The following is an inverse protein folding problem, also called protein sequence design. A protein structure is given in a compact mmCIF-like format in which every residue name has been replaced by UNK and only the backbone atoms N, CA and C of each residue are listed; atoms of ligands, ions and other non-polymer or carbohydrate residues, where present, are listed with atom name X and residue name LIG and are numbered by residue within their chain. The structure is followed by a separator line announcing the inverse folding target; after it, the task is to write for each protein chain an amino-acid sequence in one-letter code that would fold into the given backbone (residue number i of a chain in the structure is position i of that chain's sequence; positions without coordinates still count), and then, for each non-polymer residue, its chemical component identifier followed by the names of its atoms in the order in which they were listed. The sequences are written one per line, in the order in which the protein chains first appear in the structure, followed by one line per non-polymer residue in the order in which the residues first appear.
data_IF_383286702490
#
_entry.id   IF_383286702490
#
_cell.length_a   1.000
_cell.length_b   1.000
_cell.length_c   1.000
_cell.angle_alpha   90.00
_cell.angle_beta   90.00
_cell.angle_gamma   90.00
#
_symmetry.space_group_name_H-M   'P 1'
#
loop_
_entity.id
_entity.type
_entity.pdbx_description
1 polymer ?
#
# COMPACT_ATOMS: atom_id res chain seq x y z
N UNK A 1 2.81 -10.23 12.41
CA UNK A 1 3.45 -8.78 12.19
C UNK A 1 3.21 -9.20 10.45
N UNK A 2 4.18 -10.08 9.82
CA UNK A 2 3.99 -10.18 8.17
C UNK A 2 2.36 -10.58 8.06
N UNK A 3 1.79 -11.01 8.00
CA UNK A 3 0.35 -11.39 7.53
C UNK A 3 -0.19 -9.63 7.46
N UNK A 4 -0.22 -9.04 8.69
CA UNK A 4 -0.71 -7.83 8.42
C UNK A 4 0.14 -6.85 7.39
N UNK A 5 0.87 -6.89 7.12
CA UNK A 5 1.93 -5.88 5.64
C UNK A 5 1.31 -6.59 4.34
N UNK A 6 0.80 -7.70 4.33
CA UNK A 6 -0.01 -8.49 3.10
C UNK A 6 -1.15 -8.18 2.85
N UNK A 7 -2.07 -7.81 3.67
CA UNK A 7 -3.06 -7.08 3.80
C UNK A 7 -2.85 -5.32 3.94
N UNK A 8 -2.13 -5.27 4.45
CA UNK A 8 -2.00 -3.42 4.38
C UNK A 8 -1.74 -3.55 2.44
N UNK A 9 -0.57 -4.48 1.96
CA UNK A 9 -0.20 -3.97 0.42
C UNK A 9 -1.79 -4.45 -0.39
N UNK A 10 -2.28 -5.22 0.05
CA UNK A 10 -3.73 -5.76 -0.82
C UNK A 10 -4.89 -4.24 -1.09
N UNK A 11 -5.09 -4.16 0.36
CA UNK A 11 -5.51 -2.36 0.22
C UNK A 11 -4.98 -1.37 -0.43
N UNK A 12 -3.20 -1.21 -0.37
CA UNK A 12 -3.11 -0.20 -0.94
C UNK A 12 -3.17 -0.52 -2.58
N UNK A 13 -2.92 -1.56 -2.79
CA UNK A 13 -3.48 -1.75 -4.08
C UNK A 13 -4.89 -1.09 -4.86
N UNK A 14 -5.34 -1.92 -3.51
CA UNK A 14 -7.17 -1.18 -4.26
C UNK A 14 -7.21 -0.36 -4.26
N UNK A 15 -7.22 0.90 -2.93
CA UNK A 15 -7.08 2.14 -3.25
C UNK A 15 -6.05 2.72 -4.26
N UNK A 16 -5.39 2.48 -4.96
CA UNK A 16 -4.79 2.92 -6.24
C UNK A 16 -5.65 2.63 -7.70
N UNK A 17 -6.18 1.13 -7.50
CA UNK A 17 -7.10 0.77 -8.81
C UNK A 17 -8.30 1.27 -8.27
N UNK A 18 -9.13 1.42 -7.70
CA UNK A 18 -10.44 1.79 -6.80
C UNK A 18 -10.13 3.47 -7.64
N UNK A 19 -9.10 4.45 -7.16
CA UNK A 19 -8.84 5.30 -7.35
C UNK A 19 -9.24 5.78 -8.88
N UNK A 20 -8.57 4.85 -9.54
CA UNK A 20 -8.58 4.88 -11.32
C UNK A 20 -10.19 4.62 -11.60
N UNK A 21 -10.83 3.56 -11.30
CA UNK A 21 -12.48 3.32 -11.22
C UNK A 21 -12.85 4.67 -11.33
N UNK A 22 -12.57 5.46 -10.22
CA UNK A 22 -13.88 6.23 -9.40
C UNK A 22 -13.64 7.45 -10.57
N UNK A 23 -11.86 7.64 -10.94
CA UNK A 23 -12.25 9.11 -11.86
C UNK A 23 -12.78 8.50 -12.96
N UNK A 24 -13.22 7.45 -13.61
CA UNK A 24 -13.74 6.71 -15.27
C UNK A 24 -15.15 6.91 -15.01
N UNK A 25 -16.03 6.77 -13.31
CA UNK A 25 -17.09 7.13 -13.33
C UNK A 25 -17.28 8.36 -12.63
N UNK A 26 -16.40 9.64 -13.23
CA UNK A 26 -16.47 11.33 -12.81
C UNK A 26 -16.87 10.86 -11.19
N UNK A 27 -16.88 10.30 -10.53
CA UNK A 27 -17.15 10.34 -9.11
C UNK A 27 -16.33 10.98 -8.03
N UNK A 28 -14.79 10.96 -8.89
CA UNK A 28 -13.38 12.28 -8.31
C UNK A 28 -13.18 12.61 -9.07
N UNK A 29 -12.58 13.88 -8.77
CA UNK A 29 -11.92 15.02 -9.58
C UNK A 29 -10.08 14.14 -10.10
N UNK A 30 -9.48 15.16 -10.80
CA UNK A 30 -8.25 14.76 -10.83
C UNK A 30 -7.17 15.11 -9.71
N UNK A 31 -7.73 15.47 -9.34
CA UNK A 31 -6.88 15.87 -7.93
C UNK A 31 -6.39 14.60 -6.89
N UNK A 32 -7.67 14.15 -6.74
CA UNK A 32 -8.51 13.33 -5.93
C UNK A 32 -7.79 12.15 -5.91
N UNK A 33 -7.94 11.81 -7.50
CA UNK A 33 -7.51 10.45 -8.21
C UNK A 33 -5.92 10.41 -7.89
N UNK A 34 -5.09 11.75 -8.04
CA UNK A 34 -3.66 11.64 -8.02
C UNK A 34 -3.25 11.47 -6.59
N UNK A 35 -3.91 12.37 -5.61
CA UNK A 35 -3.64 12.03 -4.06
C UNK A 35 -3.94 10.59 -3.47
N UNK A 36 -4.82 10.15 -4.21
CA UNK A 36 -5.34 8.10 -3.57
C UNK A 36 -4.34 7.51 -4.11
N UNK A 37 -4.27 7.76 -5.80
CA UNK A 37 -3.04 6.70 -6.04
C UNK A 37 -1.67 6.63 -5.50
N UNK A 38 -1.68 8.41 -5.37
CA UNK A 38 -0.42 8.38 -4.77
C UNK A 38 -0.11 7.56 -3.11
N UNK A 39 -1.12 7.76 -1.95
CA UNK A 39 -1.46 7.24 -1.18
C UNK A 39 -1.03 5.84 -1.14
N UNK A 40 -2.23 5.10 -2.30
CA UNK A 40 -1.86 3.63 -2.74
C UNK A 40 -0.38 2.97 -2.54
N UNK A 41 0.25 4.33 -3.64
CA UNK A 41 1.54 3.49 -4.20
C UNK A 41 2.49 3.49 -3.23
N UNK A 42 2.67 4.86 -2.07
CA UNK A 42 3.66 5.37 -1.16
C UNK A 42 3.05 3.91 0.23
N UNK A 43 2.12 3.95 0.92
CA UNK A 43 1.79 2.69 1.33
C UNK A 43 2.08 1.72 1.00
N UNK A 44 2.23 1.16 -0.26
CA UNK A 44 2.84 -0.22 -0.42
C UNK A 44 4.09 -0.52 -0.66
N UNK A 45 4.97 0.72 -1.25
CA UNK A 45 6.26 0.50 -0.58
C UNK A 45 6.73 0.26 0.81
N UNK A 46 5.87 1.75 1.31
CA UNK A 46 6.63 1.57 3.05
C UNK A 46 6.38 -0.01 3.91
N UNK A 47 5.35 -0.31 2.97
CA UNK A 47 5.31 -1.38 3.75
C UNK A 47 5.73 -2.97 3.14
N UNK A 48 6.29 -2.61 2.19
CA UNK A 48 7.37 -3.17 1.48
C UNK A 48 8.81 -3.29 2.61
N UNK A 49 8.98 -1.83 3.00
CA UNK A 49 10.45 -1.72 3.50
C UNK A 49 9.89 -2.04 4.96
N UNK A 50 8.89 -2.34 5.56
CA UNK A 50 8.53 -2.80 6.99
C UNK A 50 8.80 -4.22 6.89
N UNK A 51 8.31 -5.23 5.79
CA UNK A 51 8.59 -6.35 5.26
C UNK A 51 9.27 -6.80 5.87
N UNK A 52 10.57 -6.21 5.20
CA UNK A 52 12.26 -6.37 4.91
C UNK A 52 12.61 -5.79 6.45
N UNK A 53 12.29 -5.16 7.60
CA UNK A 53 12.69 -4.91 8.64
C UNK A 53 11.95 -6.30 9.60
N UNK A 54 10.74 -6.61 9.97
CA UNK A 54 10.61 -7.89 10.47
C UNK A 54 11.17 -8.97 9.93
N UNK A 55 11.26 -9.04 8.89
CA UNK A 55 12.43 -10.20 8.09
C UNK A 55 13.65 -10.28 8.34
N UNK A 56 14.47 -9.48 9.01
CA UNK A 56 15.66 -8.73 9.63
C UNK A 56 16.00 -8.83 10.84
N UNK A 57 14.82 -8.24 11.82
CA UNK A 57 14.78 -8.54 13.16
C UNK A 57 14.52 -9.63 13.69
N UNK A 58 13.40 -11.00 12.73
CA UNK A 58 13.02 -12.02 13.36
C UNK A 58 14.47 -13.03 12.92
N UNK A 59 15.07 -12.72 11.84
CA UNK A 59 16.91 -14.19 11.66
C UNK A 59 17.47 -13.10 12.68
N UNK A 60 17.87 -11.94 13.29
CA UNK A 60 18.69 -11.54 13.87
C UNK A 60 18.18 -12.00 15.39
N UNK A 61 17.32 -12.69 15.71
CA UNK A 61 16.92 -12.83 17.05
C UNK A 61 16.95 -14.64 16.75
N UNK A 62 17.18 -15.09 16.22
CA UNK A 62 17.18 -17.10 16.00
C UNK A 62 18.96 -17.14 15.95
N UNK A 63 20.07 -16.28 15.53
CA UNK A 63 21.33 -15.90 16.19
C UNK A 63 21.82 -15.17 17.47
#
# INVERSE_FOLDING_TARGET
MIKLCYWLRAIAALIAVGAMGSLQLDTIDWWTWFCQTMLGVVTWILVGYWIDDIKYYENKKVR
#
